data_IF_330374352660
#
_entry.id   IF_330374352660
#
_cell.length_a   1.000
_cell.length_b   1.000
_cell.length_c   1.000
_cell.angle_alpha   90.00
_cell.angle_beta   90.00
_cell.angle_gamma   90.00
#
_symmetry.space_group_name_H-M   'P 1'
#
loop_
_entity.id
_entity.type
_entity.pdbx_description
1 polymer ?
#
# COMPACT_ATOMS: atom_id res chain seq x y z
N UNK A 1 38.90 14.63 11.45
CA UNK A 1 37.32 14.95 10.66
C UNK A 1 36.59 13.17 10.87
N UNK A 2 35.77 12.98 12.37
CA UNK A 2 35.38 11.68 12.27
C UNK A 2 34.20 11.46 11.36
N UNK A 3 34.76 10.00 10.52
CA UNK A 3 33.60 9.62 10.17
C UNK A 3 32.57 9.05 11.08
N UNK A 4 31.31 9.75 10.63
CA UNK A 4 30.14 8.97 11.18
C UNK A 4 29.65 7.65 10.80
N UNK A 5 29.50 6.64 10.87
CA UNK A 5 28.87 5.32 10.02
C UNK A 5 27.33 5.43 10.28
N UNK A 6 26.83 5.85 8.15
CA UNK A 6 25.63 5.60 8.10
C UNK A 6 24.81 4.24 8.32
N UNK A 7 25.05 3.76 9.36
CA UNK A 7 24.87 1.91 9.48
C UNK A 7 23.49 1.82 10.16
N UNK A 8 22.59 2.83 10.42
CA UNK A 8 21.90 2.71 11.46
C UNK A 8 20.13 3.02 10.69
N UNK A 9 19.96 2.86 9.19
CA UNK A 9 18.58 3.10 8.61
C UNK A 9 18.37 2.02 7.91
N UNK A 10 19.53 1.58 7.20
CA UNK A 10 19.00 0.22 6.13
C UNK A 10 18.83 -0.83 7.09
N UNK A 11 19.37 -1.91 8.80
CA UNK A 11 19.06 -2.60 9.31
C UNK A 11 17.61 -2.58 9.92
N UNK A 12 17.40 -1.04 10.04
CA UNK A 12 16.06 -0.48 10.97
C UNK A 12 15.13 -1.16 9.84
N UNK A 13 14.89 -0.72 8.61
CA UNK A 13 13.85 -0.71 8.27
C UNK A 13 13.75 -2.52 7.50
N UNK A 14 14.67 -3.27 7.40
CA UNK A 14 14.66 -4.75 7.54
C UNK A 14 14.02 -5.33 8.03
N UNK A 15 14.45 -4.92 9.30
CA UNK A 15 13.35 -5.64 11.17
C UNK A 15 12.13 -4.91 10.50
N UNK A 16 11.38 -3.85 10.37
CA UNK A 16 10.33 -3.75 10.32
C UNK A 16 9.82 -4.53 9.46
N UNK A 17 10.08 -4.56 7.99
CA UNK A 17 9.36 -5.06 7.53
C UNK A 17 9.41 -6.71 7.69
N UNK A 18 10.34 -7.48 8.59
CA UNK A 18 10.46 -8.71 8.95
C UNK A 18 9.20 -8.95 10.01
N UNK A 19 9.13 -7.84 10.74
CA UNK A 19 7.89 -7.61 12.11
C UNK A 19 6.60 -7.52 11.55
N UNK A 20 6.45 -6.77 10.46
CA UNK A 20 5.24 -6.53 9.45
C UNK A 20 4.73 -8.19 8.92
N UNK A 21 6.20 -8.35 8.75
CA UNK A 21 5.39 -9.38 7.85
C UNK A 21 4.73 -10.69 8.87
N UNK A 22 6.00 -10.96 9.72
CA UNK A 22 5.57 -11.91 10.94
C UNK A 22 3.87 -11.71 11.26
N UNK A 23 3.31 -10.18 11.85
CA UNK A 23 2.37 -9.97 12.41
C UNK A 23 1.21 -9.96 10.87
N UNK A 24 1.68 -9.86 9.79
CA UNK A 24 0.43 -9.67 8.98
C UNK A 24 -0.07 -11.68 8.71
N UNK A 25 1.26 -12.41 8.39
CA UNK A 25 1.08 -13.46 7.47
C UNK A 25 -0.40 -14.41 8.67
N UNK A 26 -0.68 -14.47 9.65
CA UNK A 26 -1.79 -15.24 10.41
C UNK A 26 -2.88 -14.32 9.82
N UNK A 27 -2.98 -13.39 8.97
CA UNK A 27 -4.23 -12.70 8.27
C UNK A 27 -4.08 -13.22 7.16
N UNK A 28 -3.21 -13.17 6.54
CA UNK A 28 -2.88 -13.89 4.82
C UNK A 28 -3.45 -15.51 5.02
N UNK A 29 -3.35 -16.07 5.66
CA UNK A 29 -4.04 -17.47 6.23
C UNK A 29 -5.35 -17.27 6.29
N UNK A 30 -5.98 -16.31 6.82
CA UNK A 30 -7.30 -16.19 7.17
C UNK A 30 -8.23 -15.83 5.48
N UNK A 31 -7.37 -14.93 4.66
CA UNK A 31 -7.41 -14.33 3.59
C UNK A 31 -8.03 -15.86 2.51
N UNK A 32 -6.72 -16.52 2.36
CA UNK A 32 -6.51 -18.21 1.72
C UNK A 32 -7.60 -18.79 1.87
N UNK A 33 -8.24 -18.71 3.27
CA UNK A 33 -9.44 -19.48 3.36
C UNK A 33 -10.71 -19.13 3.28
N UNK A 34 -10.94 -17.71 3.18
CA UNK A 34 -12.11 -17.05 3.01
C UNK A 34 -12.32 -16.16 1.79
N UNK A 35 -12.97 -16.90 1.18
CA UNK A 35 -12.97 -15.42 -0.39
C UNK A 35 -13.96 -14.52 -0.01
N UNK A 36 -14.54 -15.08 0.88
CA UNK A 36 -15.84 -13.51 1.16
C UNK A 36 -15.24 -13.06 2.44
N UNK A 37 -14.31 -12.98 3.16
CA UNK A 37 -13.27 -12.21 4.03
C UNK A 37 -12.31 -11.20 3.00
N UNK A 38 -11.83 -12.07 2.37
CA UNK A 38 -11.31 -11.41 0.79
C UNK A 38 -11.56 -10.05 0.23
N UNK A 39 -12.75 -10.65 -0.73
CA UNK A 39 -13.67 -10.05 -1.23
C UNK A 39 -14.29 -8.61 -0.53
N UNK A 40 -14.09 -8.88 0.77
CA UNK A 40 -14.53 -7.95 1.45
C UNK A 40 -13.34 -7.00 2.16
N UNK A 41 -12.35 -7.42 2.27
CA UNK A 41 -11.31 -6.32 2.86
C UNK A 41 -11.06 -5.42 1.60
N UNK A 42 -11.27 -6.39 0.45
CA UNK A 42 -10.62 -6.05 -0.87
C UNK A 42 -11.41 -4.30 -1.30
N UNK A 43 -12.76 -4.49 -1.10
CA UNK A 43 -13.72 -3.03 -1.35
C UNK A 43 -13.64 -2.75 0.47
N UNK A 44 -13.19 -2.70 1.10
CA UNK A 44 -12.76 -2.01 2.23
C UNK A 44 -11.31 -0.84 1.77
N UNK A 45 -10.22 -1.29 1.46
CA UNK A 45 -9.04 -1.14 0.81
C UNK A 45 -9.79 -0.15 -0.62
N UNK A 46 -10.76 -0.59 -0.98
CA UNK A 46 -10.42 0.42 -1.99
C UNK A 46 -11.91 1.36 -1.69
N UNK A 47 -12.75 1.58 -0.77
CA UNK A 47 -13.11 2.58 -0.35
C UNK A 47 -12.00 3.26 0.46
N UNK A 48 -11.28 3.09 1.35
CA UNK A 48 -10.13 3.87 1.85
C UNK A 48 -9.36 4.68 0.62
N UNK A 49 -9.32 4.48 -0.61
CA UNK A 49 -8.52 5.17 -1.42
C UNK A 49 -9.73 5.82 -1.90
N UNK A 50 -10.83 5.65 -2.20
CA UNK A 50 -11.80 6.26 -2.72
C UNK A 50 -12.78 7.52 -1.74
N UNK A 51 -12.84 7.12 -0.72
CA UNK A 51 -13.44 7.98 0.11
C UNK A 51 -12.47 9.42 0.42
N UNK A 52 -13.41 10.93 0.59
CA UNK A 52 -12.50 12.03 0.91
C UNK A 52 -12.23 11.55 2.18
N UNK A 53 -11.29 12.59 3.00
CA UNK A 53 -11.04 12.11 4.27
C UNK A 53 -11.79 12.66 5.36
N UNK A 54 -13.02 13.20 4.64
CA UNK A 54 -14.16 13.51 5.70
C UNK A 54 -15.40 12.29 5.93
N UNK A 55 -15.11 11.29 4.85
CA UNK A 55 -16.03 10.20 5.40
C UNK A 55 -15.71 9.34 6.51
N UNK A 56 -14.53 9.41 6.58
CA UNK A 56 -14.32 8.36 8.00
C UNK A 56 -13.93 8.63 8.93
N UNK A 57 -13.80 9.79 9.89
CA UNK A 57 -13.55 10.40 10.65
C UNK A 57 -14.22 11.83 10.75
N UNK A 58 -15.01 12.38 12.06
CA UNK A 58 -15.22 13.50 11.83
C UNK A 58 -14.72 14.52 12.75
N UNK A 59 -13.25 14.33 13.29
CA UNK A 59 -12.30 14.87 13.94
C UNK A 59 -11.13 14.42 13.56
N UNK A 60 -10.31 15.94 12.86
CA UNK A 60 -9.33 16.25 13.27
C UNK A 60 -8.35 17.22 12.16
N UNK A 61 -8.98 18.51 12.41
CA UNK A 61 -8.25 19.86 11.28
C UNK A 61 -6.59 19.65 11.16
N UNK A 62 -6.30 19.79 9.64
CA UNK A 62 -4.97 20.09 9.64
C UNK A 62 -3.61 18.84 9.39
N UNK A 63 -3.75 17.47 10.19
CA UNK A 63 -3.53 16.78 9.82
C UNK A 63 -3.75 15.50 8.69
N UNK A 64 -4.34 15.67 7.85
CA UNK A 64 -5.35 15.32 6.93
C UNK A 64 -4.36 14.60 5.73
N UNK A 65 -4.10 15.37 5.14
CA UNK A 65 -3.13 15.58 3.74
C UNK A 65 -2.19 14.55 3.79
N UNK A 66 -1.57 14.70 5.65
CA UNK A 66 -0.51 13.01 5.52
C UNK A 66 -1.13 12.02 6.00
N UNK A 67 -2.07 11.78 6.10
CA UNK A 67 -2.83 10.57 6.21
C UNK A 67 -3.38 10.31 5.30
N UNK A 68 -3.79 11.00 4.25
CA UNK A 68 -3.67 10.05 2.71
C UNK A 68 -3.12 9.47 1.89
N UNK A 69 -2.03 10.08 1.67
CA UNK A 69 -0.90 9.77 1.21
C UNK A 69 -0.02 8.37 1.84
N UNK A 70 -0.25 8.65 3.36
CA UNK A 70 0.72 7.54 4.66
C UNK A 70 -0.96 6.47 4.14
N UNK A 71 -1.71 6.66 4.43
CA UNK A 71 -2.67 5.50 3.63
C UNK A 71 -2.75 4.69 2.74
N UNK A 72 -2.37 5.43 1.20
CA UNK A 72 -2.21 4.67 0.20
C UNK A 72 -0.70 4.12 -0.15
N UNK A 73 0.01 4.52 0.83
CA UNK A 73 1.67 3.98 0.97
C UNK A 73 1.56 2.94 1.89
N UNK A 74 0.87 2.87 2.65
CA UNK A 74 0.75 1.16 3.72
C UNK A 74 0.02 0.59 2.68
N UNK A 75 -1.16 0.79 2.01
CA UNK A 75 -2.05 -0.25 0.93
C UNK A 75 -1.15 -0.44 0.33
N UNK A 76 -0.33 -0.03 -0.85
CA UNK A 76 0.59 -0.30 -1.50
C UNK A 76 2.13 -1.15 -0.73
N UNK A 77 2.56 -0.92 0.75
CA UNK A 77 3.16 -1.57 1.20
C UNK A 77 2.89 -3.09 1.88
N UNK A 78 0.88 -3.06 2.20
CA UNK A 78 -0.01 -4.39 2.21
C UNK A 78 0.35 -5.27 1.00
N UNK A 79 -0.18 -4.19 0.17
CA UNK A 79 0.19 -5.36 -1.60
C UNK A 79 1.34 -5.98 -1.94
N UNK A 80 2.46 -4.89 -1.95
CA UNK A 80 3.94 -5.67 -2.41
C UNK A 80 4.08 -6.54 -0.78
N UNK A 81 4.14 -6.54 0.13
CA UNK A 81 4.03 -7.71 1.17
C UNK A 81 3.49 -8.97 0.56
N UNK A 82 2.09 -9.15 0.01
CA UNK A 82 0.98 -9.86 -0.31
C UNK A 82 1.86 -10.94 -1.82
N UNK A 83 2.34 -9.70 -2.24
CA UNK A 83 2.93 -10.30 -4.19
C UNK A 83 4.65 -11.22 -3.30
N UNK A 84 5.04 -11.22 -2.34
CA UNK A 84 5.86 -11.72 -1.86
C UNK A 84 5.50 -13.37 -1.47
N UNK A 85 4.72 -13.43 -1.13
CA UNK A 85 3.94 -14.90 -0.74
C UNK A 85 3.39 -15.49 -2.02
N UNK A 86 3.73 -17.10 -2.44
CA UNK A 86 3.37 -17.56 -3.53
C UNK A 86 1.66 -17.75 -3.07
N UNK A 87 1.22 -18.27 -2.10
CA UNK A 87 -0.36 -18.19 -1.74
C UNK A 87 -1.03 -17.19 -1.99
N UNK A 88 -0.72 -15.87 -1.55
CA UNK A 88 -0.80 -14.67 -1.74
C UNK A 88 -0.79 -14.26 -3.20
N UNK A 89 0.38 -14.49 -3.59
CA UNK A 89 0.36 -13.77 -5.18
C UNK A 89 -1.19 -14.40 -6.04
N UNK A 90 -1.82 -15.74 -5.85
CA UNK A 90 -2.92 -16.42 -6.55
C UNK A 90 -3.82 -15.22 -5.99
N UNK A 91 -4.17 -15.22 -4.86
CA UNK A 91 -5.35 -14.26 -4.35
C UNK A 91 -5.16 -12.87 -4.70
N UNK A 92 -3.92 -11.90 -4.93
CA UNK A 92 -3.50 -11.19 -5.54
C UNK A 92 -4.17 -10.62 -7.22
N UNK A 93 -3.86 -11.63 -8.24
CA UNK A 93 -4.35 -12.04 -9.20
C UNK A 93 -6.36 -12.07 -9.89
N UNK A 94 -6.53 -13.33 -8.25
CA UNK A 94 -7.85 -12.91 -8.18
C UNK A 94 -8.68 -11.75 -8.30
N UNK A 95 -7.72 -10.63 -7.86
CA UNK A 95 -8.45 -9.07 -7.31
C UNK A 95 -7.52 -8.26 -8.12
N UNK A 96 -7.57 -8.56 -9.65
CA UNK A 96 -6.37 -7.71 -9.98
C UNK A 96 -7.33 -6.77 -10.55
N UNK A 97 -8.58 -6.19 -10.80
CA UNK A 97 -9.69 -5.38 -11.31
C UNK A 97 -9.04 -4.53 -10.05
N UNK A 98 -9.68 -4.89 -8.96
CA UNK A 98 -9.54 -4.38 -7.54
C UNK A 98 -8.35 -3.19 -7.47
N UNK A 99 -7.16 -4.30 -7.58
CA UNK A 99 -5.61 -3.69 -7.61
C UNK A 99 -5.55 -2.30 -8.76
N UNK A 100 -6.20 -2.46 -9.94
CA UNK A 100 -5.98 -2.00 -10.85
C UNK A 100 -6.92 -0.56 -10.75
N UNK A 101 -7.83 -0.67 -9.96
CA UNK A 101 -8.72 0.63 -9.46
C UNK A 101 -7.55 1.03 -8.36
N UNK A 102 -7.18 0.82 -6.96
CA UNK A 102 -6.44 1.08 -6.78
C UNK A 102 -5.05 1.69 -7.61
N UNK A 103 -4.46 1.20 -8.11
CA UNK A 103 -3.46 1.93 -9.32
C UNK A 103 -4.10 2.98 -9.73
N UNK A 104 -5.41 3.01 -10.46
CA UNK A 104 -6.24 4.64 -11.20
C UNK A 104 -6.24 5.43 -9.80
N UNK A 105 -6.61 5.34 -8.80
CA UNK A 105 -6.79 6.09 -7.84
C UNK A 105 -4.95 6.90 -7.15
N UNK A 106 -4.30 6.05 -7.32
CA UNK A 106 -2.78 7.09 -7.29
C UNK A 106 -2.58 7.57 -7.87
N UNK A 107 -3.14 7.64 -9.33
CA UNK A 107 -2.66 8.61 -10.64
C UNK A 107 -3.57 9.67 -10.44
N UNK A 108 -5.34 9.52 -10.06
CA UNK A 108 -5.57 10.39 -10.04
C UNK A 108 -5.32 11.73 -9.00
N UNK A 109 -4.90 10.89 -7.93
CA UNK A 109 -4.42 11.80 -6.26
C UNK A 109 -3.48 12.08 -6.90
N UNK A 110 -2.05 12.00 -7.75
CA UNK A 110 -0.96 12.43 -8.09
C UNK A 110 -1.60 14.15 -9.50
N UNK A 111 -2.45 13.73 -9.93
CA UNK A 111 -2.94 14.25 -11.15
C UNK A 111 -3.82 15.36 -10.51
N UNK A 112 -4.40 15.65 -10.05
CA UNK A 112 -5.63 16.32 -9.11
C UNK A 112 -5.21 17.61 -8.53
N UNK A 113 -3.67 17.96 -9.15
CA UNK A 113 -3.77 19.65 -8.52
C UNK A 113 -4.04 20.16 -7.26
N UNK A 114 -5.15 19.08 -6.46
CA UNK A 114 -5.68 19.68 -5.44
C UNK A 114 -5.05 19.46 -4.06
N UNK A 115 -4.23 20.26 -3.54
CA UNK A 115 -3.78 20.49 -2.28
C UNK A 115 -2.89 19.72 -1.56
N UNK A 116 -1.38 20.41 -2.04
CA UNK A 116 -0.74 20.13 -0.26
C UNK A 116 -0.06 19.23 -0.70
N UNK A 117 0.01 18.45 -1.66
CA UNK A 117 1.08 17.43 -1.63
C UNK A 117 2.52 17.78 -1.84
N UNK A 118 3.75 17.61 -1.10
CA UNK A 118 5.06 17.91 -0.76
C UNK A 118 5.37 17.16 -2.59
N UNK A 119 6.66 17.71 -3.02
CA UNK A 119 7.53 16.63 -3.76
C UNK A 119 7.89 15.95 -3.26
N UNK A 120 8.49 15.43 -1.98
CA UNK A 120 9.17 14.25 -1.58
C UNK A 120 7.61 13.02 -1.99
N UNK A 121 6.35 13.46 -1.57
CA UNK A 121 4.86 12.53 -1.32
C UNK A 121 5.31 11.91 -2.26
N UNK A 122 4.80 13.46 -3.17
CA UNK A 122 4.72 12.49 -5.00
C UNK A 122 5.69 12.02 -5.07
N UNK A 123 6.91 12.03 -5.18
CA UNK A 123 8.04 10.77 -5.28
C UNK A 123 7.59 9.32 -4.91
N UNK A 124 7.59 9.44 -3.58
CA UNK A 124 7.11 8.89 -2.47
C UNK A 124 5.79 7.48 -3.13
N UNK A 125 4.67 8.00 -3.74
CA UNK A 125 3.81 7.82 -4.15
C UNK A 125 4.15 6.79 -5.45
N UNK A 126 5.07 7.82 -6.73
CA UNK A 126 5.30 7.01 -7.72
C UNK A 126 6.16 5.97 -7.55
N UNK A 127 7.35 5.84 -6.63
CA UNK A 127 7.62 4.51 -6.10
C UNK A 127 6.97 3.33 -6.07
N UNK A 128 6.27 4.05 -4.90
CA UNK A 128 5.38 2.53 -4.75
C UNK A 128 4.29 2.11 -6.31
N UNK A 129 3.78 3.07 -6.64
CA UNK A 129 3.07 2.84 -7.73
C UNK A 129 3.71 1.89 -8.99
N UNK A 130 5.28 2.23 -9.43
CA UNK A 130 5.66 1.80 -10.29
C UNK A 130 5.89 0.38 -9.47
N UNK A 131 6.26 0.39 -8.56
CA UNK A 131 7.31 -1.04 -7.67
C UNK A 131 5.70 -1.98 -7.68
N UNK A 132 3.95 -1.43 -7.64
CA UNK A 132 3.07 -2.18 -7.79
C UNK A 132 3.10 -3.02 -8.94
N UNK A 133 2.83 -1.87 -10.18
CA UNK A 133 2.72 -2.34 -11.21
C UNK A 133 3.86 -3.19 -11.84
N UNK A 134 5.38 -3.40 -11.63
CA UNK A 134 6.41 -4.55 -11.94
C UNK A 134 5.88 -5.85 -11.12
N UNK A 135 5.39 -5.83 -9.59
CA UNK A 135 4.71 -6.66 -9.08
C UNK A 135 3.23 -7.48 -9.87
N UNK A 136 2.79 -6.96 -10.37
CA UNK A 136 1.29 -7.00 -10.84
C UNK A 136 1.72 -7.87 -12.18
N UNK A 137 2.60 -7.00 -12.91
CA UNK A 137 2.91 -7.85 -14.47
C UNK A 137 3.68 -8.72 -14.56
N UNK A 138 4.50 -8.90 -12.87
CA UNK A 138 4.93 -10.68 -12.83
C UNK A 138 3.86 -11.55 -12.63
N UNK A 139 2.95 -11.17 -12.24
CA UNK A 139 1.52 -11.90 -11.73
C UNK A 139 1.11 -12.79 -12.99
N UNK A 140 1.14 -12.27 -14.09
CA UNK A 140 0.32 -12.49 -15.27
C UNK A 140 1.25 -13.52 -16.11
N UNK A 141 2.76 -13.97 -15.40
CA UNK A 141 3.28 -14.89 -16.32
C UNK A 141 3.81 -16.23 -15.48
N UNK A 142 3.02 -16.97 -14.32
CA UNK A 142 2.75 -17.93 -13.98
C UNK A 142 1.67 -18.75 -13.60
#
# INVERSE_FOLDING_TARGET
MTHIPEEDDESSKILIRQTRHYYLLPGFFLLDRSNILLNQILKVIESFISASVSALLPHQDGALVKDHSSRILSIASVLLLMHGDVKMQKLLLSCKTEITNILQSMLTLKSSGDITMSIEEGHKIQSAYDRLVAAISTLEYD
#
